data_IF_343081162995
#
_entry.id   IF_343081162995
#
_cell.length_a   1.000
_cell.length_b   1.000
_cell.length_c   1.000
_cell.angle_alpha   90.00
_cell.angle_beta   90.00
_cell.angle_gamma   90.00
#
_symmetry.space_group_name_H-M   'P 1'
#
loop_
_entity.id
_entity.type
_entity.pdbx_description
1 polymer ?
#
# COMPACT_ATOMS: atom_id res chain seq x y z
N UNK A 1 9.62 -6.03 13.17
CA UNK A 1 10.21 -6.17 12.00
C UNK A 1 8.94 -5.26 10.84
N UNK A 2 7.83 -5.65 10.92
CA UNK A 2 6.96 -5.40 9.94
C UNK A 2 6.67 -3.77 10.15
N UNK A 3 6.33 -2.99 11.45
CA UNK A 3 6.19 -1.78 12.12
C UNK A 3 7.23 -1.01 11.50
N UNK A 4 8.57 -1.49 11.56
CA UNK A 4 9.81 -0.50 10.93
C UNK A 4 9.87 -0.36 9.43
N UNK A 5 9.58 -1.62 8.88
CA UNK A 5 8.52 -1.32 7.08
C UNK A 5 7.70 -0.67 7.44
N UNK A 6 6.91 -0.73 7.32
CA UNK A 6 5.70 0.42 7.53
C UNK A 6 6.18 2.11 7.45
N UNK A 7 6.92 2.30 8.21
CA UNK A 7 7.42 3.67 9.13
C UNK A 7 8.41 4.06 7.66
N UNK A 8 9.58 2.79 7.45
CA UNK A 8 10.90 3.23 6.34
C UNK A 8 10.69 3.10 5.06
N UNK A 9 9.14 2.75 4.95
CA UNK A 9 8.21 2.35 3.36
C UNK A 9 8.99 1.22 2.97
N UNK A 10 10.03 0.43 3.59
CA UNK A 10 10.57 -0.59 2.99
C UNK A 10 9.92 -1.59 2.40
N UNK A 11 9.50 -1.14 0.90
CA UNK A 11 8.83 -1.87 -0.24
C UNK A 11 8.90 -3.61 -0.09
N UNK A 12 10.13 -4.06 0.31
CA UNK A 12 10.72 -5.27 -0.33
C UNK A 12 10.34 -5.88 1.21
N UNK A 13 10.41 -5.18 2.27
CA UNK A 13 9.34 -6.18 3.49
C UNK A 13 8.37 -6.37 3.41
N UNK A 14 7.88 -4.85 2.81
CA UNK A 14 6.37 -4.85 3.06
C UNK A 14 5.44 -6.11 1.96
N UNK A 15 6.18 -6.35 0.56
CA UNK A 15 5.75 -7.36 -0.39
C UNK A 15 5.74 -8.72 0.51
N UNK A 16 7.25 -9.04 1.13
CA UNK A 16 6.80 -10.30 1.36
C UNK A 16 6.37 -10.67 2.63
N UNK A 17 5.61 -9.46 3.42
CA UNK A 17 4.48 -9.80 4.19
C UNK A 17 3.80 -9.39 3.75
N UNK A 18 3.16 -9.09 2.40
CA UNK A 18 1.75 -8.87 2.02
C UNK A 18 0.63 -9.90 2.63
N UNK A 19 0.80 -11.35 2.54
CA UNK A 19 -0.25 -12.33 3.24
C UNK A 19 -0.16 -12.17 4.44
N UNK A 20 0.69 -12.20 5.31
CA UNK A 20 0.44 -11.76 6.78
C UNK A 20 -0.01 -11.10 6.89
N UNK A 21 -0.22 -9.37 6.06
CA UNK A 21 -0.93 -8.08 6.76
C UNK A 21 -2.18 -8.34 6.18
N UNK A 22 -2.08 -8.97 5.12
CA UNK A 22 -4.17 -9.13 4.64
C UNK A 22 -4.53 -10.51 5.60
N UNK A 23 -3.86 -10.95 6.04
CA UNK A 23 -4.65 -12.35 6.57
C UNK A 23 -4.91 -11.65 8.23
N UNK A 24 -3.78 -10.54 8.86
CA UNK A 24 -3.55 -10.13 10.24
C UNK A 24 -5.11 -8.81 9.90
N UNK A 25 -5.62 -8.47 8.42
CA UNK A 25 -6.70 -7.06 8.24
C UNK A 25 -8.12 -8.11 8.28
N UNK A 26 -7.79 -9.60 7.96
CA UNK A 26 -8.90 -10.04 7.64
C UNK A 26 -9.57 -10.70 9.07
N UNK A 27 -8.50 -10.61 10.04
CA UNK A 27 -8.67 -11.21 11.32
C UNK A 27 -9.44 -10.27 12.39
N UNK A 28 -8.67 -9.14 11.89
CA UNK A 28 -8.98 -7.68 12.78
C UNK A 28 -10.55 -7.90 12.26
N UNK A 29 -11.41 -7.36 11.17
CA UNK A 29 -12.46 -7.41 10.59
C UNK A 29 -13.04 -8.50 10.85
N UNK A 30 -13.08 -9.47 11.45
CA UNK A 30 -13.88 -10.93 12.10
C UNK A 30 -14.01 -10.71 13.89
N UNK A 31 -12.67 -10.08 14.09
CA UNK A 31 -12.96 -10.21 15.45
C UNK A 31 -13.18 -8.46 16.23
N UNK A 32 -13.80 -8.08 15.09
CA UNK A 32 -14.23 -5.93 15.14
C UNK A 32 -15.28 -5.93 16.28
N UNK A 33 -14.97 -4.63 16.96
CA UNK A 33 -15.77 -4.58 18.18
C UNK A 33 -17.64 -4.11 17.63
N UNK A 34 -18.35 -4.35 18.61
CA UNK A 34 -19.57 -3.95 18.41
C UNK A 34 -19.95 -2.91 18.77
N UNK A 35 -19.52 -2.17 19.16
CA UNK A 35 -19.54 -0.76 20.05
C UNK A 35 -18.36 0.40 20.28
N UNK A 36 -18.83 1.35 20.27
CA UNK A 36 -17.89 2.74 20.16
C UNK A 36 -16.84 1.74 21.79
N UNK A 37 -15.47 2.43 21.60
CA UNK A 37 -14.58 2.30 22.69
C UNK A 37 -13.59 3.50 22.72
N UNK A 38 -13.25 3.59 24.19
CA UNK A 38 -11.91 4.80 24.20
C UNK A 38 -10.65 3.66 24.61
N UNK A 39 -9.25 3.89 24.01
CA UNK A 39 -8.34 3.18 23.96
C UNK A 39 -7.63 4.19 24.43
N UNK A 40 -5.86 3.54 24.89
CA UNK A 40 -5.24 4.58 25.54
C UNK A 40 -3.77 3.57 25.04
N UNK A 41 -2.69 4.51 24.82
CA UNK A 41 -1.60 4.58 24.00
C UNK A 41 -0.45 6.01 24.53
N UNK A 42 0.30 4.59 25.86
CA UNK A 42 1.60 5.77 26.22
C UNK A 42 2.79 5.83 24.95
N UNK A 43 3.32 6.68 25.20
CA UNK A 43 4.78 7.26 24.69
C UNK A 43 5.70 7.88 24.74
N UNK A 44 6.80 7.55 24.27
CA UNK A 44 7.95 8.88 24.54
C UNK A 44 8.01 9.54 24.16
N UNK A 45 7.71 10.94 23.67
CA UNK A 45 7.92 12.10 22.75
C UNK A 45 8.68 13.60 23.06
N UNK A 46 9.83 13.71 21.52
CA UNK A 46 10.32 14.93 21.86
C UNK A 46 9.34 16.25 22.16
N UNK A 47 9.49 17.37 22.43
CA UNK A 47 9.21 18.35 22.65
C UNK A 47 8.59 18.80 21.36
N UNK A 48 10.07 18.52 20.41
CA UNK A 48 9.57 19.04 18.78
C UNK A 48 8.17 18.36 18.51
N UNK A 49 8.14 17.12 18.86
CA UNK A 49 7.37 16.10 17.86
C UNK A 49 5.67 16.26 19.00
N UNK A 50 5.82 16.53 19.78
CA UNK A 50 4.25 17.40 20.59
C UNK A 50 3.65 19.08 19.99
N UNK A 51 4.87 19.61 19.91
CA UNK A 51 4.66 20.82 19.26
C UNK A 51 4.29 20.72 18.10
N UNK A 52 4.58 19.73 17.17
CA UNK A 52 4.20 19.32 15.83
C UNK A 52 2.59 18.88 15.83
N UNK A 53 2.38 18.11 16.93
CA UNK A 53 1.03 18.07 17.28
C UNK A 53 0.20 18.95 17.43
N UNK A 54 0.62 19.76 18.80
CA UNK A 54 -0.37 21.00 19.12
C UNK A 54 -0.76 22.25 17.77
N UNK A 55 0.27 22.29 16.48
CA UNK A 55 0.13 22.71 15.47
C UNK A 55 -1.22 22.23 14.76
N UNK A 56 -1.16 20.87 14.53
CA UNK A 56 -2.16 20.08 13.63
C UNK A 56 -3.63 19.53 14.20
N UNK A 57 -3.91 20.56 15.21
CA UNK A 57 -5.26 20.29 16.13
C UNK A 57 -6.28 20.15 14.69
N UNK A 58 -6.99 19.89 14.57
CA UNK A 58 -8.02 19.57 13.46
C UNK A 58 -7.85 18.89 12.71
N UNK A 59 -6.26 18.68 12.71
CA UNK A 59 -5.97 17.81 10.83
C UNK A 59 -5.85 16.15 11.06
N UNK A 60 -5.61 15.89 9.81
CA UNK A 60 -6.07 14.17 10.30
C UNK A 60 -4.19 13.93 10.14
N UNK A 61 -4.40 12.59 10.94
CA UNK A 61 -3.38 11.78 11.22
C UNK A 61 -3.20 10.70 10.94
N UNK A 62 -2.59 9.92 9.92
CA UNK A 62 -2.58 8.79 9.45
C UNK A 62 -1.15 7.50 10.41
N UNK A 63 -1.38 6.61 11.10
CA UNK A 63 -0.78 5.99 12.08
C UNK A 63 0.19 4.71 10.66
N UNK A 64 0.90 5.02 10.39
CA UNK A 64 1.71 4.04 9.24
C UNK A 64 2.33 2.83 10.37
N UNK A 65 1.75 2.61 10.89
CA UNK A 65 2.20 1.26 11.87
C UNK A 65 1.06 0.06 12.31
N UNK A 66 0.88 -0.66 12.19
CA UNK A 66 0.12 -1.87 13.38
C UNK A 66 0.73 -0.95 14.56
N UNK A 67 -0.50 -0.69 15.77
CA UNK A 67 0.00 -0.37 17.00
C UNK A 67 -1.41 -0.71 17.73
N UNK A 68 -0.62 -1.34 19.20
CA UNK A 68 -1.36 -1.62 19.43
C UNK A 68 -1.88 -0.58 20.96
N UNK A 69 -3.24 -0.85 21.63
CA UNK A 69 -3.69 0.08 22.73
C UNK A 69 -4.55 -0.72 23.53
N UNK A 70 -4.72 0.01 25.01
CA UNK A 70 -4.69 -0.98 25.93
C UNK A 70 -6.42 0.20 26.21
N UNK A 71 -7.27 -0.99 26.74
CA UNK A 71 -8.67 -0.04 27.00
C UNK A 71 -8.52 0.18 28.66
N UNK A 72 -7.42 0.15 29.23
CA UNK A 72 -7.23 0.44 30.63
C UNK A 72 -6.24 1.18 30.64
N UNK A 73 -6.67 2.77 30.99
CA UNK A 73 -6.27 4.22 31.06
C UNK A 73 -4.84 4.25 31.80
N UNK A 74 -5.04 3.51 33.38
CA UNK A 74 -3.83 3.06 34.36
C UNK A 74 -2.81 2.03 33.95
N UNK A 75 -3.50 0.96 33.27
CA UNK A 75 -2.19 -0.02 32.71
C UNK A 75 -1.18 1.03 31.63
N UNK A 76 -1.94 2.03 30.60
CA UNK A 76 -1.57 2.17 29.76
C UNK A 76 -0.20 3.39 30.72
N UNK A 77 -0.57 4.18 31.73
CA UNK A 77 0.25 5.24 32.23
C UNK A 77 1.11 4.48 32.82
N UNK A 78 0.91 3.07 33.52
CA UNK A 78 1.95 2.74 33.97
C UNK A 78 3.06 2.36 33.21
N UNK A 79 3.18 1.92 31.84
CA UNK A 79 4.10 1.87 31.35
C UNK A 79 4.96 3.25 30.79
N UNK A 80 4.54 4.04 31.09
CA UNK A 80 5.08 5.48 31.30
C UNK A 80 6.41 5.35 32.54
N UNK A 81 6.32 5.05 33.02
CA UNK A 81 7.20 5.01 34.37
C UNK A 81 8.37 4.33 34.41
N UNK A 82 8.72 3.95 33.29
CA UNK A 82 10.30 3.06 32.98
C UNK A 82 10.25 4.22 31.82
N UNK A 83 11.16 4.61 31.82
CA UNK A 83 12.46 5.78 30.94
C UNK A 83 11.58 7.06 30.48
N UNK A 84 11.24 7.88 31.31
CA UNK A 84 11.63 9.35 31.06
C UNK A 84 13.01 9.85 31.54
N UNK A 85 13.20 10.43 29.74
CA UNK A 85 14.22 11.48 30.27
C UNK A 85 14.70 12.32 30.25
N UNK A 86 15.41 13.17 30.37
CA UNK A 86 15.21 15.29 30.94
C UNK A 86 14.63 15.34 29.33
N UNK A 87 14.88 14.55 28.07
CA UNK A 87 14.85 14.77 27.09
C UNK A 87 13.47 14.51 26.51
N UNK A 88 12.66 13.44 27.02
CA UNK A 88 11.83 12.98 26.09
C UNK A 88 10.45 13.09 27.56
N UNK A 89 9.41 13.29 26.72
CA UNK A 89 8.10 13.64 27.70
C UNK A 89 7.15 12.50 27.25
N UNK A 90 6.07 12.44 28.44
CA UNK A 90 5.65 11.58 28.67
C UNK A 90 4.12 12.24 27.66
N UNK A 91 3.55 11.42 27.03
CA UNK A 91 2.63 11.80 26.18
C UNK A 91 1.54 10.07 26.19
N UNK A 92 0.53 10.58 26.48
CA UNK A 92 -1.13 9.32 26.23
C UNK A 92 -1.94 10.25 25.34
N UNK A 93 -1.93 8.92 24.46
CA UNK A 93 -2.85 9.40 23.14
C UNK A 93 -4.22 8.45 23.89
N UNK A 94 -4.91 9.07 24.05
CA UNK A 94 -6.92 9.04 23.85
C UNK A 94 -7.57 8.50 22.78
N UNK A 95 -7.90 7.70 22.20
CA UNK A 95 -8.50 7.69 20.76
C UNK A 95 -9.99 7.23 20.90
N UNK A 96 -11.07 7.56 20.41
CA UNK A 96 -11.80 7.29 20.29
C UNK A 96 -12.37 6.68 18.64
N UNK A 97 -12.51 5.07 19.26
CA UNK A 97 -13.14 4.78 17.97
C UNK A 97 -13.55 4.19 18.15
N UNK A 98 -15.06 4.03 16.85
CA UNK A 98 -16.03 3.90 16.93
C UNK A 98 -15.71 2.77 15.64
N UNK A 99 -15.86 1.35 15.88
CA UNK A 99 -16.28 0.14 14.80
C UNK A 99 -17.62 0.36 13.81
N UNK A 100 -18.42 0.85 14.20
CA UNK A 100 -19.65 1.45 13.12
C UNK A 100 -19.22 2.24 11.71
N UNK A 101 -18.45 2.77 12.43
CA UNK A 101 -17.66 3.63 10.74
C UNK A 101 -17.62 2.96 9.48
N UNK A 102 -17.95 2.90 8.12
CA UNK A 102 -17.92 2.78 7.13
C UNK A 102 -16.70 2.89 6.33
N UNK A 103 -15.72 1.66 6.06
CA UNK A 103 -14.76 2.38 5.06
C UNK A 103 -13.35 2.70 5.80
N UNK A 104 -13.64 1.99 7.07
CA UNK A 104 -12.28 2.40 8.29
C UNK A 104 -11.18 0.97 7.78
N UNK A 105 -10.00 1.62 8.18
CA UNK A 105 -9.31 -0.08 8.40
C UNK A 105 -9.70 -0.61 9.90
N UNK A 106 -9.86 -1.85 9.78
CA UNK A 106 -10.26 -2.65 10.87
C UNK A 106 -9.38 -2.22 12.35
N UNK A 107 -10.00 -2.71 13.45
CA UNK A 107 -8.84 -2.92 14.84
C UNK A 107 -9.68 -4.01 15.49
N UNK A 108 -9.56 -4.51 16.48
CA UNK A 108 -9.93 -5.46 17.73
C UNK A 108 -9.77 -5.87 18.93
N UNK A 109 -10.40 -6.30 20.06
CA UNK A 109 -9.53 -6.95 20.97
C UNK A 109 -9.43 -7.88 20.70
N UNK A 110 -7.77 -7.64 20.80
CA UNK A 110 -7.01 -8.94 20.61
C UNK A 110 -6.26 -9.72 21.97
N UNK A 111 -6.98 -9.12 23.04
CA UNK A 111 -6.24 -9.83 24.78
C UNK A 111 -6.37 -11.09 24.83
N UNK A 112 -7.17 -12.26 24.25
CA UNK A 112 -7.45 -13.26 23.91
C UNK A 112 -6.18 -14.27 23.50
N UNK A 113 -4.86 -13.21 22.36
CA UNK A 113 -4.42 -13.37 21.82
C UNK A 113 -2.84 -12.62 22.13
N UNK A 114 -3.00 -12.54 22.85
CA UNK A 114 -2.30 -11.31 23.85
C UNK A 114 -0.86 -11.39 24.20
N UNK A 115 0.11 -11.88 24.53
CA UNK A 115 1.45 -12.05 25.53
C UNK A 115 1.38 -11.52 26.29
N UNK A 116 0.23 -10.62 26.98
CA UNK A 116 0.02 -10.28 28.04
C UNK A 116 -1.70 -9.97 27.90
N UNK A 117 -1.69 -10.85 28.65
CA UNK A 117 -3.64 -10.78 28.64
C UNK A 117 -4.00 -9.71 29.66
N UNK A 118 -3.64 -9.70 31.11
CA UNK A 118 -3.87 -8.48 31.59
C UNK A 118 -3.94 -7.04 31.00
N UNK A 119 -3.20 -6.64 29.85
CA UNK A 119 -3.11 -5.13 28.99
C UNK A 119 -4.96 -5.25 28.58
N UNK A 120 -5.79 -6.05 28.29
CA UNK A 120 -6.63 -5.77 27.38
C UNK A 120 -6.80 -4.92 26.29
N UNK A 121 -5.50 -5.72 25.57
CA UNK A 121 -4.94 -5.44 23.94
C UNK A 121 -6.27 -5.18 22.81
N UNK A 122 -6.03 -3.73 22.03
CA UNK A 122 -6.86 -3.58 21.28
C UNK A 122 -5.38 -3.31 20.37
N UNK A 123 -5.99 -3.99 19.17
CA UNK A 123 -4.70 -3.48 17.91
C UNK A 123 -5.81 -2.89 16.72
N UNK A 124 -4.83 -1.79 16.65
CA UNK A 124 -5.23 -1.13 15.17
C UNK A 124 -4.27 -1.60 14.08
N UNK A 125 -4.91 -1.74 12.72
CA UNK A 125 -4.42 -1.95 11.45
C UNK A 125 -3.66 -0.60 10.86
N UNK A 126 -2.41 -0.71 10.26
CA UNK A 126 -1.86 0.03 9.41
C UNK A 126 -2.59 0.34 8.75
N UNK A 127 -2.50 2.15 9.10
CA UNK A 127 -2.89 2.88 8.21
C UNK A 127 -4.73 3.52 8.12
N UNK A 128 -4.71 3.35 9.63
CA UNK A 128 -6.01 3.91 10.29
C UNK A 128 -6.01 5.53 10.83
N UNK A 129 -6.57 6.50 9.85
CA UNK A 129 -6.92 7.77 9.89
C UNK A 129 -7.42 8.47 11.26
N UNK A 130 -7.13 9.30 12.13
CA UNK A 130 -7.59 9.67 12.97
C UNK A 130 -7.58 11.34 12.72
N UNK A 131 -8.78 11.97 13.65
CA UNK A 131 -8.60 13.49 13.81
C UNK A 131 -8.04 13.89 14.67
N UNK A 132 -6.96 14.49 14.94
CA UNK A 132 -6.65 15.35 16.04
C UNK A 132 -7.23 16.36 16.77
N UNK A 133 -8.11 15.92 17.77
CA UNK A 133 -8.81 16.56 18.85
C UNK A 133 -8.55 17.87 19.39
N UNK A 134 -7.24 17.37 19.92
CA UNK A 134 -6.83 18.37 21.32
C UNK A 134 -5.62 17.84 21.74
N UNK A 135 -4.50 18.80 22.48
CA UNK A 135 -2.89 18.41 23.11
C UNK A 135 -3.06 19.24 24.06
N UNK A 136 -2.87 18.84 25.08
CA UNK A 136 -3.16 19.07 26.54
C UNK A 136 -2.25 18.80 27.58
N UNK A 137 -1.49 19.11 28.76
CA UNK A 137 -0.79 19.00 29.72
C UNK A 137 -1.44 18.50 30.65
N UNK A 138 -1.29 17.58 31.54
CA UNK A 138 -1.66 17.65 32.67
C UNK A 138 -1.27 16.65 33.56
N UNK A 139 -0.67 17.13 35.08
CA UNK A 139 0.37 16.48 35.50
C UNK A 139 1.71 15.96 35.39
N UNK A 140 2.23 16.75 34.37
CA UNK A 140 3.48 16.26 33.69
C UNK A 140 3.32 15.19 32.72
N UNK A 141 1.86 15.16 32.37
CA UNK A 141 1.51 14.35 30.70
C UNK A 141 0.83 14.42 29.77
N UNK A 142 1.42 14.74 28.76
CA UNK A 142 0.56 15.61 27.78
C UNK A 142 -0.58 14.49 27.24
N UNK A 143 -1.64 15.12 27.02
CA UNK A 143 -2.64 13.96 26.53
C UNK A 143 -3.33 14.42 25.25
N UNK A 144 -3.29 13.70 24.10
CA UNK A 144 -3.35 13.52 22.93
C UNK A 144 -4.80 13.00 22.42
N UNK A 145 -5.63 13.52 22.37
CA UNK A 145 -7.24 13.21 22.21
C UNK A 145 -7.09 13.13 20.46
N UNK A 146 -7.62 11.98 20.11
CA UNK A 146 -7.82 11.74 18.49
C UNK A 146 -9.04 10.84 18.20
N UNK A 147 -9.77 10.70 17.32
CA UNK A 147 -10.82 10.55 16.48
C UNK A 147 -10.57 9.43 15.17
N UNK A 148 -11.07 8.29 15.85
CA UNK A 148 -10.86 7.40 14.25
C UNK A 148 -11.96 8.09 13.13
N UNK A 149 -11.48 8.15 12.26
CA UNK A 149 -11.94 8.75 10.74
C UNK A 149 -13.02 7.35 9.76
N UNK A 150 -13.27 8.12 9.14
CA UNK A 150 -13.34 7.14 7.81
C UNK A 150 -13.48 7.74 6.36
N UNK A 151 -12.97 6.94 5.90
CA UNK A 151 -12.09 7.90 4.78
C UNK A 151 -13.38 7.88 3.50
N UNK A 152 -14.96 8.08 4.05
CA UNK A 152 -15.80 8.59 3.47
C UNK A 152 -16.06 10.27 3.70
N UNK A 153 -15.24 10.90 4.51
CA UNK A 153 -15.39 12.51 4.58
C UNK A 153 -15.14 13.49 3.43
N UNK A 154 -15.43 14.17 2.85
CA UNK A 154 -15.42 14.42 1.84
C UNK A 154 -13.80 14.44 1.13
N UNK A 155 -13.11 15.55 1.93
CA UNK A 155 -12.14 15.57 1.14
C UNK A 155 -11.19 14.18 1.37
N UNK A 156 -11.10 13.10 2.09
CA UNK A 156 -10.30 11.92 1.97
C UNK A 156 -11.19 11.22 1.01
N UNK A 157 -12.41 11.44 0.85
CA UNK A 157 -13.22 10.91 -0.78
C UNK A 157 -12.68 11.34 -1.96
N UNK A 158 -12.32 12.38 -2.23
CA UNK A 158 -11.84 12.97 -3.33
C UNK A 158 -10.34 12.55 -3.46
N UNK A 159 -9.25 12.43 -2.61
CA UNK A 159 -7.89 12.45 -2.38
C UNK A 159 -7.97 10.96 -3.40
N UNK A 160 -8.74 9.98 -2.40
CA UNK A 160 -8.75 8.41 -2.79
C UNK A 160 -9.45 8.13 -4.24
N UNK A 161 -10.91 9.05 -4.18
CA UNK A 161 -11.04 8.75 -5.94
C UNK A 161 -10.23 9.19 -6.91
N UNK A 162 -9.33 10.55 -6.66
CA UNK A 162 -8.09 10.51 -7.56
C UNK A 162 -7.07 9.96 -7.40
N UNK A 163 -6.68 9.50 -6.70
CA UNK A 163 -5.57 8.23 -6.59
C UNK A 163 -6.47 7.51 -7.88
N UNK A 164 -7.11 7.04 -6.95
CA UNK A 164 -7.82 5.11 -8.00
C UNK A 164 -7.99 5.33 -9.37
N UNK A 165 -8.34 6.90 -9.83
CA UNK A 165 -8.62 7.11 -11.29
C UNK A 165 -6.96 7.22 -11.79
N UNK A 166 -5.61 8.17 -10.84
CA UNK A 166 -4.68 7.39 -11.65
C UNK A 166 -4.02 6.21 -12.02
N UNK A 167 -4.50 5.22 -10.81
CA UNK A 167 -3.96 4.33 -10.08
C UNK A 167 -4.62 2.56 -11.26
N UNK A 168 -5.99 2.48 -10.96
CA UNK A 168 -6.52 1.87 -11.20
C UNK A 168 -7.34 1.23 -10.35
N UNK A 169 -8.85 0.65 -9.98
CA UNK A 169 -9.12 -0.16 -9.40
C UNK A 169 -8.31 -1.94 -8.66
N UNK A 170 -7.59 -2.32 -9.34
CA UNK A 170 -7.04 -3.44 -8.97
C UNK A 170 -5.89 -3.25 -7.69
N UNK A 171 -6.44 -3.77 -6.31
CA UNK A 171 -5.57 -3.89 -5.27
C UNK A 171 -4.41 -5.63 -5.92
N UNK A 172 -3.82 -5.57 -6.78
CA UNK A 172 -3.16 -6.42 -6.58
C UNK A 172 -1.19 -6.29 -6.92
N UNK A 173 -0.41 -7.45 -6.90
CA UNK A 173 1.02 -7.00 -7.01
C UNK A 173 1.48 -6.56 -8.57
N UNK A 174 0.32 -6.29 -9.54
CA UNK A 174 0.84 -5.81 -11.52
C UNK A 174 0.49 -4.36 -11.09
N UNK A 175 -0.28 -3.99 -10.03
CA UNK A 175 -0.47 -2.07 -10.00
C UNK A 175 0.30 -1.58 -8.94
N UNK A 176 0.73 -2.68 -7.65
CA UNK A 176 1.72 -2.03 -6.74
C UNK A 176 3.00 -2.06 -7.87
N UNK A 177 3.08 -2.86 -8.54
CA UNK A 177 4.72 -3.43 -9.52
C UNK A 177 4.51 -1.77 -10.22
N UNK A 178 3.68 -1.40 -11.07
CA UNK A 178 3.48 -0.26 -11.65
C UNK A 178 3.53 1.18 -11.35
N UNK A 179 3.01 1.19 -9.99
CA UNK A 179 3.16 2.23 -9.07
C UNK A 179 4.51 2.06 -8.83
N UNK A 180 5.05 1.24 -8.21
CA UNK A 180 6.78 1.44 -7.89
C UNK A 180 7.66 1.74 -9.07
N UNK A 181 7.37 1.10 -10.46
CA UNK A 181 8.15 1.29 -11.54
C UNK A 181 7.63 3.32 -11.61
N UNK A 182 6.70 3.94 -11.62
CA UNK A 182 6.44 4.89 -12.13
C UNK A 182 7.20 6.10 -11.03
N UNK A 183 7.18 5.38 -9.93
CA UNK A 183 8.06 6.20 -8.53
C UNK A 183 9.66 5.44 -8.65
N UNK A 184 10.12 4.81 -9.90
CA UNK A 184 11.67 4.89 -9.74
C UNK A 184 12.34 3.94 -9.16
N UNK A 185 11.26 3.27 -8.29
CA UNK A 185 11.68 2.12 -7.56
C UNK A 185 11.88 0.64 -8.20
N UNK A 186 12.82 0.69 -9.52
CA UNK A 186 12.86 -0.76 -10.73
C UNK A 186 12.84 -2.08 -9.85
N UNK A 187 13.45 -2.18 -8.81
CA UNK A 187 13.84 -3.79 -8.29
C UNK A 187 12.54 -4.04 -7.66
N UNK A 188 11.99 -3.10 -6.68
CA UNK A 188 10.97 -3.58 -5.96
C UNK A 188 9.30 -4.08 -7.58
N UNK A 189 9.65 -2.75 -8.47
CA UNK A 189 8.46 -3.14 -8.91
C UNK A 189 9.11 -4.70 -10.23
N UNK A 190 10.12 -5.04 -10.53
CA UNK A 190 10.36 -6.41 -11.34
C UNK A 190 10.42 -6.97 -9.94
N UNK A 191 10.46 -7.24 -9.12
CA UNK A 191 9.85 -8.29 -8.13
C UNK A 191 8.24 -8.21 -7.83
N UNK A 192 7.62 -7.37 -7.59
CA UNK A 192 6.31 -7.53 -7.55
C UNK A 192 5.64 -8.45 -8.43
N UNK A 193 6.24 -7.74 -10.14
CA UNK A 193 5.84 -8.35 -11.18
C UNK A 193 5.95 -9.83 -11.58
N UNK A 194 7.42 -10.54 -11.29
CA UNK A 194 7.84 -11.54 -11.14
C UNK A 194 7.02 -12.11 -10.57
N UNK A 195 6.86 -12.08 -9.23
CA UNK A 195 5.69 -12.55 -7.50
C UNK A 195 4.48 -12.89 -8.16
N UNK A 196 4.18 -11.99 -9.14
CA UNK A 196 2.45 -11.67 -9.79
C UNK A 196 2.79 -13.32 -10.70
N UNK A 197 3.70 -13.40 -11.57
CA UNK A 197 3.43 -14.36 -12.61
C UNK A 197 3.49 -15.74 -11.69
N UNK A 198 4.49 -15.61 -10.62
CA UNK A 198 4.49 -16.70 -10.23
C UNK A 198 3.16 -17.21 -8.89
N UNK A 199 2.24 -16.79 -9.39
CA UNK A 199 1.12 -16.22 -8.43
C UNK A 199 -0.35 -17.28 -9.36
N UNK A 200 -0.02 -17.05 -10.68
CA UNK A 200 -0.84 -16.89 -11.84
C UNK A 200 -0.76 -18.24 -12.39
N UNK A 201 -1.62 -18.88 -13.02
CA UNK A 201 -1.52 -19.82 -14.28
C UNK A 201 -1.73 -19.07 -15.25
N UNK A 202 -0.44 -20.12 -16.20
CA UNK A 202 0.21 -19.38 -17.39
C UNK A 202 -0.91 -19.11 -18.67
N UNK A 203 -2.16 -19.20 -18.53
CA UNK A 203 -2.90 -18.80 -19.54
C UNK A 203 -4.04 -17.64 -18.58
N UNK A 204 -3.56 -17.23 -17.63
CA UNK A 204 -4.42 -15.75 -17.13
C UNK A 204 -4.03 -14.69 -17.98
N UNK A 205 -4.92 -13.99 -17.91
CA UNK A 205 -4.88 -12.74 -19.13
C UNK A 205 -3.77 -11.78 -18.17
N UNK A 206 -3.82 -11.58 -16.81
CA UNK A 206 -3.03 -11.04 -16.03
C UNK A 206 -1.59 -11.21 -16.29
N UNK A 207 -0.99 -12.09 -17.13
CA UNK A 207 0.04 -12.89 -17.05
C UNK A 207 0.67 -12.19 -18.33
N UNK A 208 0.15 -11.79 -19.84
CA UNK A 208 0.11 -10.85 -20.63
C UNK A 208 0.38 -9.60 -20.36
N UNK A 209 -0.36 -9.13 -19.44
CA UNK A 209 0.29 -7.71 -18.88
C UNK A 209 1.50 -7.52 -17.71
N UNK A 210 1.74 -8.21 -17.13
CA UNK A 210 2.75 -8.81 -16.16
C UNK A 210 4.02 -8.75 -17.20
N UNK A 211 4.17 -9.65 -18.41
CA UNK A 211 5.40 -9.66 -19.07
C UNK A 211 5.33 -8.27 -20.04
N UNK A 212 4.28 -7.96 -20.76
CA UNK A 212 4.08 -6.25 -21.07
C UNK A 212 4.87 -5.47 -20.61
N UNK A 213 4.84 -4.96 -18.96
CA UNK A 213 4.88 -4.09 -18.18
C UNK A 213 6.37 -4.48 -18.02
N UNK A 214 7.05 -5.69 -17.74
CA UNK A 214 8.58 -6.22 -17.77
C UNK A 214 8.99 -6.02 -19.35
N UNK A 215 8.36 -6.28 -20.01
CA UNK A 215 8.97 -5.00 -21.24
C UNK A 215 9.61 -4.00 -21.26
N UNK A 216 8.57 -3.19 -20.85
CA UNK A 216 8.97 -1.79 -20.76
C UNK A 216 9.88 -1.85 -20.16
N UNK A 217 9.77 -2.07 -18.56
CA UNK A 217 11.20 -2.02 -17.40
C UNK A 217 12.29 -2.45 -17.93
N UNK A 218 12.68 -3.59 -18.42
CA UNK A 218 13.37 -3.91 -18.89
C UNK A 218 14.24 -2.97 -20.28
N UNK A 219 13.15 -2.26 -21.06
CA UNK A 219 13.59 -1.69 -22.22
C UNK A 219 13.98 -0.22 -21.62
N UNK A 220 13.37 0.54 -21.04
CA UNK A 220 14.40 1.78 -19.89
C UNK A 220 15.76 1.47 -19.04
N UNK A 221 15.54 0.43 -18.61
CA UNK A 221 17.03 -0.40 -18.03
C UNK A 221 18.24 -0.62 -19.91
N UNK A 222 17.70 -0.39 -20.75
CA UNK A 222 18.52 -0.46 -22.29
C UNK A 222 18.69 -2.24 -21.84
N UNK A 223 18.26 -2.50 -21.52
CA UNK A 223 17.99 -4.19 -21.70
C UNK A 223 17.15 -4.83 -22.70
N UNK A 224 17.72 -4.30 -23.80
CA UNK A 224 16.66 -5.11 -24.99
C UNK A 224 16.61 -6.09 -25.65
N UNK A 225 17.42 -6.92 -25.04
CA UNK A 225 17.18 -8.95 -25.35
C UNK A 225 16.26 -8.73 -24.66
N UNK A 226 16.11 -8.97 -23.18
CA UNK A 226 15.57 -9.40 -22.25
C UNK A 226 13.78 -8.49 -22.44
N UNK A 227 13.94 -6.98 -22.57
CA UNK A 227 12.78 -6.70 -23.09
C UNK A 227 11.64 -7.22 -24.49
N UNK A 228 12.86 -7.74 -25.47
CA UNK A 228 12.46 -8.49 -26.58
C UNK A 228 11.49 -9.61 -26.01
N UNK A 229 12.39 -10.32 -25.78
CA UNK A 229 11.99 -11.68 -25.00
C UNK A 229 10.47 -11.75 -24.21
N UNK A 230 10.22 -10.70 -23.06
CA UNK A 230 9.03 -10.57 -22.60
C UNK A 230 7.82 -9.63 -23.33
N UNK A 231 8.51 -9.02 -23.86
CA UNK A 231 7.14 -9.00 -25.36
C UNK A 231 6.54 -9.68 -26.02
N UNK A 232 7.75 -11.10 -26.05
CA UNK A 232 7.21 -11.75 -27.38
C UNK A 232 6.30 -12.11 -26.39
N UNK A 233 6.67 -13.07 -24.98
CA UNK A 233 5.93 -13.82 -23.96
C UNK A 233 4.30 -13.36 -24.01
N UNK A 234 4.59 -11.67 -23.97
CA UNK A 234 3.53 -11.35 -23.87
C UNK A 234 2.16 -11.04 -25.20
N UNK A 235 3.02 -11.08 -26.13
CA UNK A 235 2.23 -11.30 -27.49
C UNK A 235 1.92 -12.81 -27.94
N UNK A 236 2.41 -13.54 -27.37
CA UNK A 236 2.12 -14.84 -27.49
C UNK A 236 0.59 -15.40 -26.80
N UNK A 237 0.53 -14.54 -25.41
CA UNK A 237 -0.73 -15.07 -24.59
C UNK A 237 -1.93 -14.36 -25.30
N UNK A 238 -1.37 -12.80 -25.72
CA UNK A 238 -2.21 -12.23 -26.02
C UNK A 238 -2.74 -12.46 -27.64
N UNK A 239 -2.39 -12.96 -28.55
CA UNK A 239 -2.80 -13.57 -29.73
C UNK A 239 -3.53 -15.03 -29.61
N UNK A 240 -3.18 -15.83 -28.46
CA UNK A 240 -3.87 -17.16 -28.20
C UNK A 240 -5.49 -16.63 -27.49
N UNK A 241 -5.32 -15.28 -26.72
CA UNK A 241 -6.59 -15.25 -25.41
C UNK A 241 -7.58 -13.72 -26.37
N UNK A 242 -7.14 -12.84 -27.54
CA UNK A 242 -8.01 -12.26 -27.44
C UNK A 242 -8.08 -12.05 -29.30
N UNK A 243 -9.02 -11.80 -29.70
CA UNK A 243 -9.39 -11.57 -31.20
C UNK A 243 -7.93 -10.85 -31.99
N UNK A 244 -7.85 -11.39 -33.62
CA UNK A 244 -6.80 -11.32 -33.80
C UNK A 244 -6.57 -9.56 -34.15
N UNK A 245 -7.85 -9.00 -34.19
CA UNK A 245 -7.14 -7.36 -34.17
C UNK A 245 -7.39 -6.43 -32.86
N UNK A 246 -7.59 -7.05 -31.71
CA UNK A 246 -7.68 -6.57 -30.89
C UNK A 246 -6.24 -5.39 -30.40
N UNK A 247 -6.57 -4.58 -30.30
CA UNK A 247 -5.47 -3.13 -30.08
C UNK A 247 -4.39 -3.93 -29.24
N UNK A 248 -4.69 -4.40 -28.18
CA UNK A 248 -3.92 -4.86 -27.21
C UNK A 248 -2.66 -5.68 -27.78
N UNK A 249 -2.65 -6.76 -29.32
CA UNK A 249 -1.71 -6.73 -29.61
C UNK A 249 -1.35 -6.39 -30.50
N UNK A 250 -1.86 -4.77 -31.47
CA UNK A 250 -0.98 -4.05 -31.97
C UNK A 250 -0.04 -3.38 -31.10
N UNK A 251 -0.46 -2.76 -29.75
CA UNK A 251 0.75 -2.22 -28.47
C UNK A 251 1.85 -2.99 -28.72
N UNK A 252 1.44 -5.18 -28.20
CA UNK A 252 2.79 -5.62 -28.39
C UNK A 252 3.74 -5.37 -29.64
N UNK A 253 3.40 -5.25 -30.84
CA UNK A 253 3.82 -5.15 -32.30
C UNK A 253 4.51 -4.14 -32.46
N UNK A 254 4.06 -3.00 -32.02
CA UNK A 254 4.81 -1.55 -31.56
C UNK A 254 5.87 -1.27 -30.71
N UNK A 255 5.55 -1.80 -29.16
CA UNK A 255 6.66 -1.98 -28.50
C UNK A 255 7.95 -3.13 -29.20
N UNK A 256 7.48 -3.78 -29.41
CA UNK A 256 8.83 -4.76 -30.41
C UNK A 256 9.43 -4.17 -31.32
N UNK A 257 8.45 -3.79 -32.44
CA UNK A 257 9.16 -2.36 -33.02
C UNK A 257 9.80 -1.23 -32.50
N UNK A 258 9.81 -0.74 -31.30
CA UNK A 258 10.71 0.19 -30.76
C UNK A 258 11.93 -0.17 -30.27
N UNK A 259 11.70 -1.85 -29.75
CA UNK A 259 12.76 -2.95 -29.31
C UNK A 259 14.01 -2.72 -30.17
N UNK A 260 13.38 -3.38 -31.64
CA UNK A 260 14.10 -3.11 -32.73
C UNK A 260 14.74 -2.61 -32.85
N UNK A 261 14.59 -0.65 -33.33
CA UNK A 261 15.19 0.04 -33.55
C UNK A 261 16.02 0.50 -32.59
N UNK A 262 16.32 0.31 -30.93
CA UNK A 262 16.96 0.52 -30.38
C UNK A 262 18.32 -0.33 -30.71
N UNK A 263 17.87 -1.80 -31.31
CA UNK A 263 18.98 -2.68 -31.60
C UNK A 263 19.39 -1.99 -33.03
N UNK A 264 19.30 -1.32 -33.62
CA UNK A 264 19.60 -0.27 -35.03
C UNK A 264 19.47 -1.96 -36.17
N UNK A 265 17.85 -2.55 -35.99
CA UNK A 265 17.50 -3.57 -36.97
C UNK A 265 16.24 -2.99 -37.64
N UNK A 266 16.25 -2.15 -38.39
CA UNK A 266 14.71 -0.84 -38.64
C UNK A 266 14.25 -2.26 -39.62
N UNK A 267 14.86 -3.30 -40.42
CA UNK A 267 14.03 -4.15 -40.90
C UNK A 267 12.99 -4.94 -39.96
N UNK A 268 13.40 -5.37 -39.20
CA UNK A 268 12.46 -6.13 -38.20
C UNK A 268 11.74 -4.68 -37.26
N UNK A 269 11.79 -3.90 -37.16
CA UNK A 269 11.21 -2.89 -36.53
C UNK A 269 9.95 -2.21 -37.67
N UNK A 270 10.44 -2.31 -38.77
CA UNK A 270 9.15 -1.91 -39.45
C UNK A 270 7.98 -3.10 -39.50
N UNK A 271 8.03 -4.15 -40.12
CA UNK A 271 7.91 -5.72 -40.28
C UNK A 271 6.49 -5.40 -38.92
N UNK A 272 7.19 -5.05 -37.26
CA UNK A 272 6.25 -5.23 -36.29
C UNK A 272 5.33 -3.89 -35.85
N UNK A 273 6.12 -2.55 -36.53
CA UNK A 273 5.29 -1.22 -36.79
C UNK A 273 4.06 -1.37 -37.73
N UNK A 274 4.56 -2.42 -39.16
CA UNK A 274 3.46 -2.51 -40.12
C UNK A 274 2.28 -3.60 -39.60
N UNK A 275 2.74 -4.44 -39.16
CA UNK A 275 1.14 -5.70 -38.75
C UNK A 275 0.77 -4.85 -37.14
N UNK A 276 1.57 -3.68 -36.28
CA UNK A 276 0.72 -2.88 -35.17
C UNK A 276 -0.25 -2.51 -35.82
N UNK A 277 0.14 -1.06 -36.89
CA UNK A 277 -0.99 -0.39 -38.05
C UNK A 277 -1.82 -1.38 -38.53
N UNK A 278 -1.94 -2.67 -39.28
CA UNK A 278 -2.29 -3.21 -39.59
C UNK A 278 -3.93 -3.33 -38.81
N UNK A 279 -2.96 -3.97 -37.33
CA UNK A 279 -3.96 -4.60 -36.39
C UNK A 279 -5.24 -3.01 -36.38
N UNK A 280 -4.60 -1.78 -35.38
CA UNK A 280 -5.15 -0.82 -35.35
C UNK A 280 -6.35 -0.08 -36.51
N UNK A 281 -6.22 -0.68 -37.93
CA UNK A 281 -6.83 -0.29 -38.83
C UNK A 281 -8.23 -1.11 -38.97
N UNK A 282 -7.93 -2.27 -38.48
CA UNK A 282 -8.68 -3.19 -38.73
C UNK A 282 -9.85 -2.72 -36.79
N UNK A 283 -9.21 -2.38 -35.81
CA UNK A 283 -9.74 -1.76 -34.59
C UNK A 283 -10.52 -0.75 -34.49
N UNK A 284 -10.48 0.19 -35.26
CA UNK A 284 -10.67 1.44 -35.20
C UNK A 284 -11.64 1.64 -36.73
#
# INVERSE_FOLDING_TARGET
MLNKAFRTCDVDVLIHFRSVIRDIKCQLSKEQLSSPIRVYRAQLMSQEEIDTLQRSVNELISINSFFSSSIDRTYALFLLDSGASASLKRVLFEIEADPLLRNTKPFANISSYSSFPDEAEVLFMAGCIFRLVSVQEQNGINIVQLILCSEEENYLKELFKHVRQEIGEMNNLYTLGSLLFKSGKIHAAKKCLLQRLNELPDEHTDVAQCYHMLGNIMHECGEDDESRRMYNKALEINERTLPPNDPVIGNNHNNLGIVYMAKKDPKQALLHYEKALQIYKLAY
#
